data_IF_852858226804
#
_entry.id   IF_852858226804
#
_cell.length_a   1.000
_cell.length_b   1.000
_cell.length_c   1.000
_cell.angle_alpha   90.00
_cell.angle_beta   90.00
_cell.angle_gamma   90.00
#
_symmetry.space_group_name_H-M   'P 1'
#
loop_
_entity.id
_entity.type
_entity.pdbx_description
1 polymer ?
#
# COMPACT_ATOMS: atom_id res chain seq x y z
N UNK A 1 23.38 47.62 -19.75
CA UNK A 1 23.00 46.15 -21.20
C UNK A 1 21.71 46.34 -20.51
N UNK A 2 20.57 47.59 -20.58
CA UNK A 2 18.92 47.19 -20.08
C UNK A 2 18.69 48.55 -21.25
N UNK A 3 18.80 48.05 -22.65
CA UNK A 3 18.25 48.71 -23.80
C UNK A 3 18.21 47.81 -25.25
N UNK A 4 17.09 47.52 -25.88
CA UNK A 4 16.94 46.71 -26.87
C UNK A 4 16.56 45.60 -26.77
N UNK A 5 15.09 45.36 -26.17
CA UNK A 5 13.98 44.67 -26.70
C UNK A 5 12.87 44.90 -27.18
N UNK A 6 13.16 45.30 -28.55
CA UNK A 6 12.05 44.58 -29.50
C UNK A 6 10.63 45.53 -29.03
N UNK A 7 10.30 46.55 -29.61
CA UNK A 7 9.03 47.15 -30.26
C UNK A 7 8.10 46.18 -30.77
N UNK A 8 7.50 45.36 -30.49
CA UNK A 8 6.00 44.62 -31.03
C UNK A 8 5.36 45.47 -31.86
N UNK A 9 5.21 45.58 -33.13
CA UNK A 9 5.00 46.94 -34.09
C UNK A 9 3.76 46.51 -34.27
N UNK A 10 2.48 45.86 -33.59
CA UNK A 10 1.42 45.43 -33.95
C UNK A 10 0.42 45.65 -32.39
N UNK A 11 0.17 46.41 -31.94
CA UNK A 11 -1.24 46.49 -31.45
C UNK A 11 -2.27 46.12 -31.82
N UNK A 12 -2.30 45.66 -32.68
CA UNK A 12 -3.76 44.96 -33.13
C UNK A 12 -3.34 43.58 -32.43
N UNK A 13 -2.12 43.14 -32.72
CA UNK A 13 -2.04 41.45 -32.05
C UNK A 13 -1.92 41.27 -30.73
N UNK A 14 -1.74 42.53 -30.22
CA UNK A 14 -1.89 42.26 -28.72
C UNK A 14 -3.53 42.52 -28.39
N UNK A 15 -4.26 43.32 -28.95
CA UNK A 15 -5.54 43.40 -29.29
C UNK A 15 -6.13 42.15 -29.21
N UNK A 16 -5.98 41.64 -30.55
CA UNK A 16 -6.57 40.07 -30.30
C UNK A 16 -5.92 39.03 -29.39
N UNK A 17 -4.37 39.15 -29.27
CA UNK A 17 -4.34 38.14 -27.51
C UNK A 17 -5.26 38.17 -26.70
N UNK A 18 -5.58 39.60 -26.75
CA UNK A 18 -6.49 40.43 -25.17
C UNK A 18 -7.89 39.42 -25.17
N UNK A 19 -8.09 39.26 -26.88
CA UNK A 19 -9.55 39.33 -27.07
C UNK A 19 -9.43 37.29 -26.90
N UNK A 20 -8.81 36.15 -27.08
CA UNK A 20 -8.10 35.31 -27.34
C UNK A 20 -8.42 34.75 -25.71
N UNK A 21 -7.76 35.72 -24.75
CA UNK A 21 -7.26 35.57 -23.37
C UNK A 21 -8.41 36.04 -22.50
N UNK A 22 -9.38 36.90 -22.85
CA UNK A 22 -10.50 37.48 -22.38
C UNK A 22 -11.96 36.58 -22.59
N UNK A 23 -12.03 35.72 -23.70
CA UNK A 23 -12.93 34.57 -23.87
C UNK A 23 -13.08 33.19 -23.49
N UNK A 24 -11.36 33.07 -21.98
CA UNK A 24 -11.85 31.87 -21.20
C UNK A 24 -11.33 30.54 -22.39
N UNK A 25 -11.05 30.62 -23.45
CA UNK A 25 -11.59 29.45 -24.10
C UNK A 25 -9.86 28.39 -23.87
N UNK A 26 -8.75 28.90 -24.13
CA UNK A 26 -7.53 28.14 -23.93
C UNK A 26 -7.66 28.03 -22.29
N UNK A 27 -7.98 28.58 -21.28
CA UNK A 27 -7.87 28.47 -19.79
C UNK A 27 -8.94 27.13 -19.70
N UNK A 28 -9.60 26.70 -19.99
CA UNK A 28 -11.21 26.00 -19.84
C UNK A 28 -10.38 24.79 -20.64
N UNK A 29 -9.74 25.28 -22.24
CA UNK A 29 -9.26 23.50 -22.71
C UNK A 29 -7.95 22.63 -22.31
N UNK A 30 -7.48 23.79 -21.33
CA UNK A 30 -5.89 23.62 -20.80
C UNK A 30 -6.28 22.48 -19.24
N UNK A 31 -7.49 23.08 -19.16
CA UNK A 31 -8.21 22.98 -17.65
C UNK A 31 -8.42 21.63 -17.82
N UNK A 32 -9.01 21.24 -18.52
CA UNK A 32 -10.15 20.10 -19.66
C UNK A 32 -9.39 19.12 -19.75
N UNK A 33 -8.03 19.56 -20.07
CA UNK A 33 -6.98 18.50 -20.85
C UNK A 33 -6.01 17.55 -20.21
N UNK A 34 -5.40 18.21 -18.50
CA UNK A 34 -4.57 18.32 -17.40
C UNK A 34 -4.97 17.50 -16.46
N UNK A 35 -5.14 16.31 -16.86
CA UNK A 35 -5.19 15.29 -15.90
C UNK A 35 -4.03 14.46 -15.93
N UNK A 36 -3.32 14.72 -16.43
CA UNK A 36 -1.66 14.43 -16.32
C UNK A 36 -0.58 15.85 -16.50
N UNK A 37 0.36 15.50 -15.24
CA UNK A 37 1.05 17.10 -14.84
C UNK A 37 2.62 16.89 -15.94
N UNK A 38 2.63 16.08 -16.62
CA UNK A 38 3.52 15.65 -17.25
C UNK A 38 4.03 15.64 -18.53
N UNK A 39 3.00 16.97 -19.54
CA UNK A 39 3.35 17.80 -20.54
C UNK A 39 2.37 19.06 -20.83
N UNK A 40 2.43 19.98 -19.67
CA UNK A 40 1.76 21.46 -20.06
C UNK A 40 2.65 22.10 -20.98
N UNK A 41 3.13 22.14 -21.09
CA UNK A 41 4.31 22.78 -22.41
C UNK A 41 4.49 22.21 -24.02
N UNK A 42 3.91 20.88 -24.21
CA UNK A 42 3.34 19.91 -25.67
C UNK A 42 1.74 20.63 -25.58
N UNK A 43 1.36 20.08 -24.54
CA UNK A 43 -0.22 20.37 -24.74
C UNK A 43 -0.97 22.05 -24.98
N UNK A 44 0.08 22.93 -24.16
CA UNK A 44 -0.14 24.62 -24.55
C UNK A 44 0.50 24.77 -26.20
N UNK A 45 1.73 24.20 -26.78
CA UNK A 45 2.10 23.84 -28.33
C UNK A 45 1.16 24.20 -29.09
N UNK A 46 0.54 22.35 -28.88
CA UNK A 46 -0.74 22.06 -29.34
C UNK A 46 -1.54 22.61 -29.92
N UNK A 47 -2.03 23.50 -28.75
CA UNK A 47 -3.05 24.15 -28.85
C UNK A 47 -2.77 25.76 -29.16
N UNK A 48 -1.52 26.24 -29.30
CA UNK A 48 -1.16 27.32 -29.97
C UNK A 48 -1.36 27.30 -32.07
N UNK A 49 -0.82 26.14 -32.20
CA UNK A 49 -0.91 25.40 -33.16
C UNK A 49 -1.95 25.21 -34.25
N UNK A 50 -2.95 24.40 -32.95
CA UNK A 50 -4.65 24.75 -33.70
C UNK A 50 -5.63 25.84 -34.02
N UNK A 51 -4.97 27.18 -33.66
CA UNK A 51 -4.77 28.48 -33.52
C UNK A 51 -4.01 29.58 -34.64
N UNK A 52 -3.23 28.55 -35.06
CA UNK A 52 -2.25 29.97 -35.90
C UNK A 52 -1.69 30.13 -35.57
N UNK A 53 -1.16 30.28 -34.19
CA UNK A 53 0.13 30.81 -33.43
C UNK A 53 1.27 30.20 -34.27
N UNK A 54 1.97 30.89 -34.57
CA UNK A 54 3.43 30.41 -34.53
C UNK A 54 4.38 29.79 -33.21
N UNK A 55 4.98 28.58 -33.47
CA UNK A 55 6.14 28.23 -32.49
C UNK A 55 6.67 29.18 -31.60
N UNK A 56 7.26 29.55 -32.24
CA UNK A 56 8.12 30.77 -31.69
C UNK A 56 7.31 32.23 -30.99
N UNK A 57 6.22 32.25 -31.36
CA UNK A 57 5.55 32.90 -30.81
C UNK A 57 4.91 32.42 -29.44
N UNK A 58 4.48 31.35 -29.37
CA UNK A 58 3.75 30.02 -28.34
C UNK A 58 5.22 30.48 -27.58
N UNK A 59 6.19 30.04 -28.26
CA UNK A 59 7.64 29.54 -27.19
C UNK A 59 7.71 31.31 -26.27
N UNK A 60 7.66 32.28 -26.76
CA UNK A 60 7.75 33.74 -26.29
C UNK A 60 6.91 34.14 -25.49
N UNK A 61 5.13 33.83 -25.85
CA UNK A 61 4.14 34.38 -25.00
C UNK A 61 4.65 33.54 -23.53
N UNK A 62 4.70 31.81 -23.45
CA UNK A 62 5.17 31.02 -22.20
C UNK A 62 6.20 31.61 -21.62
N UNK A 63 7.29 31.53 -22.06
CA UNK A 63 8.48 32.33 -21.55
C UNK A 63 7.97 33.56 -20.58
N UNK A 64 7.50 34.56 -21.34
CA UNK A 64 6.74 35.47 -20.69
C UNK A 64 5.87 35.36 -19.79
N UNK A 65 4.91 34.69 -20.11
CA UNK A 65 3.70 34.15 -18.93
C UNK A 65 4.17 33.35 -17.78
N UNK A 66 4.87 32.44 -17.70
CA UNK A 66 5.48 31.58 -16.50
C UNK A 66 6.00 32.26 -15.64
N UNK A 67 7.22 33.41 -16.51
CA UNK A 67 8.31 34.19 -15.38
C UNK A 67 7.38 35.02 -14.80
N UNK A 68 6.27 36.03 -15.73
CA UNK A 68 5.38 37.28 -14.76
C UNK A 68 4.56 36.74 -14.31
N UNK A 69 3.74 35.51 -14.45
CA UNK A 69 2.88 34.90 -13.39
C UNK A 69 3.63 34.43 -12.31
N UNK A 70 4.28 33.04 -12.04
CA UNK A 70 4.87 32.98 -11.14
C UNK A 70 5.57 34.61 -9.92
N UNK A 71 5.77 35.26 -11.04
CA UNK A 71 6.40 36.60 -9.91
C UNK A 71 5.31 37.48 -9.32
N UNK A 72 3.92 37.49 -10.11
CA UNK A 72 3.42 38.01 -9.65
C UNK A 72 2.04 37.60 -8.66
N UNK A 73 2.41 36.40 -8.86
CA UNK A 73 1.14 35.48 -7.71
C UNK A 73 2.00 33.83 -7.24
N UNK A 74 2.63 34.83 -6.76
CA UNK A 74 3.60 33.68 -5.86
C UNK A 74 3.35 33.20 -4.34
N UNK A 75 2.51 34.30 -3.78
CA UNK A 75 1.43 34.44 -2.51
C UNK A 75 0.45 33.14 -3.23
N UNK A 76 -0.65 33.80 -4.17
CA UNK A 76 -1.75 32.32 -4.58
C UNK A 76 -1.30 31.55 -5.31
N UNK A 77 -0.68 31.41 -5.82
CA UNK A 77 0.10 29.94 -6.33
C UNK A 77 0.53 29.18 -5.29
N UNK A 78 1.26 29.47 -4.21
CA UNK A 78 1.48 29.31 -2.92
C UNK A 78 0.18 28.21 -2.34
N UNK A 79 -0.66 29.68 -2.15
CA UNK A 79 -1.57 28.89 -1.45
C UNK A 79 -2.70 27.88 -2.50
N UNK A 80 -2.83 27.92 -3.74
CA UNK A 80 -3.84 27.37 -4.83
C UNK A 80 -3.18 26.06 -4.37
N UNK A 81 -1.78 25.92 -5.29
CA UNK A 81 -0.76 24.43 -4.87
C UNK A 81 -0.89 23.91 -3.53
N UNK A 82 -1.05 24.94 -1.80
CA UNK A 82 -1.12 24.36 -0.76
C UNK A 82 -2.84 24.11 -0.43
N UNK A 83 -3.63 24.19 -1.40
CA UNK A 83 -5.07 24.34 -1.56
C UNK A 83 -5.73 22.89 -2.60
N UNK A 84 -4.27 22.98 -3.72
CA UNK A 84 -3.98 21.58 -4.34
C UNK A 84 -4.14 20.38 -3.74
N UNK A 85 -2.65 20.67 -2.95
CA UNK A 85 -1.95 19.55 -2.48
C UNK A 85 -2.83 19.16 -0.94
N UNK A 86 -3.71 20.28 -0.37
CA UNK A 86 -4.94 19.95 0.54
C UNK A 86 -5.90 19.22 -0.35
N UNK A 87 -6.34 19.77 -1.25
CA UNK A 87 -7.63 18.33 -1.81
C UNK A 87 -7.25 17.60 -2.36
N UNK A 88 -6.04 17.88 -2.82
CA UNK A 88 -5.27 16.00 -2.58
C UNK A 88 -5.04 15.38 -1.50
N UNK A 89 -4.92 15.76 -1.04
CA UNK A 89 -5.01 14.89 1.13
C UNK A 89 -6.10 15.18 1.13
N UNK A 90 -7.26 15.52 0.45
CA UNK A 90 -8.65 15.80 0.89
C UNK A 90 -9.16 14.79 -0.08
N UNK A 91 -8.59 14.40 -1.41
CA UNK A 91 -9.09 13.45 -2.27
C UNK A 91 -8.09 12.31 -2.19
N UNK A 92 -6.84 12.08 -1.33
CA UNK A 92 -7.48 10.39 -0.30
C UNK A 92 -7.99 10.32 0.76
N UNK A 93 -9.26 9.82 -0.66
CA UNK A 93 -10.57 9.01 -0.01
C UNK A 93 -10.14 7.17 0.36
N UNK A 94 -9.61 7.08 0.83
CA UNK A 94 -9.94 5.33 1.19
C UNK A 94 -8.27 4.57 0.76
N UNK A 95 -7.49 4.91 0.89
CA UNK A 95 -6.40 4.12 0.73
C UNK A 95 -5.97 3.35 2.45
N UNK A 96 -5.53 2.54 2.34
CA UNK A 96 -4.81 1.61 3.47
C UNK A 96 -4.02 2.50 4.33
N UNK A 97 -3.66 2.45 5.28
CA UNK A 97 -3.41 3.37 6.49
C UNK A 97 -2.07 2.87 7.02
N UNK A 98 -0.79 3.47 7.25
CA UNK A 98 0.35 3.26 7.76
C UNK A 98 0.18 3.96 8.95
N UNK A 99 0.63 3.61 10.53
CA UNK A 99 0.82 4.52 11.79
C UNK A 99 2.39 4.78 11.43
N UNK A 100 1.92 5.99 10.64
CA UNK A 100 3.75 7.11 10.49
C UNK A 100 4.52 7.64 12.04
N UNK A 101 3.41 7.77 12.56
CA UNK A 101 4.14 8.13 14.01
C UNK A 101 4.79 6.56 14.93
N UNK A 102 4.43 5.66 14.53
CA UNK A 102 4.85 4.42 14.63
C UNK A 102 6.39 3.64 13.56
N UNK A 103 5.67 4.02 12.29
CA UNK A 103 6.57 2.69 11.57
C UNK A 103 7.63 3.89 10.97
N UNK A 104 7.54 4.80 11.26
CA UNK A 104 8.52 6.03 10.22
C UNK A 104 9.70 5.69 11.19
N UNK A 105 9.87 5.94 12.32
CA UNK A 105 11.15 5.72 13.36
C UNK A 105 11.84 4.46 12.70
N UNK A 106 11.23 3.17 12.97
CA UNK A 106 11.44 1.79 13.04
C UNK A 106 12.01 1.69 11.41
N UNK A 107 11.44 1.97 10.58
CA UNK A 107 11.89 2.28 9.28
C UNK A 107 13.10 3.36 9.14
N UNK A 108 13.57 4.20 9.38
CA UNK A 108 14.66 5.17 10.00
C UNK A 108 15.94 4.56 10.03
N UNK A 109 15.44 3.31 11.76
CA UNK A 109 16.78 2.71 12.06
C UNK A 109 17.10 1.42 11.08
N UNK A 110 15.94 0.89 10.24
CA UNK A 110 16.07 -0.10 9.39
C UNK A 110 17.07 0.53 8.18
N UNK A 111 16.92 1.80 7.94
CA UNK A 111 17.45 2.25 6.25
C UNK A 111 18.93 2.60 7.17
N UNK A 112 19.22 3.01 8.27
CA UNK A 112 20.50 3.65 8.87
C UNK A 112 21.13 2.26 8.58
N UNK A 113 20.90 1.16 9.17
CA UNK A 113 21.57 -0.40 9.68
C UNK A 113 21.74 -0.39 7.83
N UNK A 114 20.85 -0.74 6.90
CA UNK A 114 20.71 -2.05 5.86
C UNK A 114 21.23 -0.85 4.47
N UNK A 115 21.24 0.35 4.45
CA UNK A 115 21.92 1.78 2.81
C UNK A 115 23.40 1.05 3.18
N UNK A 116 24.04 0.37 3.30
CA UNK A 116 25.68 0.34 3.32
C UNK A 116 25.38 -1.53 2.28
N UNK A 117 24.31 -2.19 2.54
CA UNK A 117 23.93 -3.33 2.04
C UNK A 117 22.71 -3.60 1.09
N UNK A 118 22.75 -2.11 0.42
CA UNK A 118 21.35 -2.47 -0.74
C UNK A 118 21.93 -3.24 -1.91
N UNK A 119 22.43 -2.82 -2.26
CA UNK A 119 22.91 -3.77 -3.39
C UNK A 119 24.32 -5.16 -3.13
N UNK A 120 23.62 -5.40 -2.20
CA UNK A 120 24.34 -6.78 -1.80
C UNK A 120 23.58 -7.77 -1.31
N UNK A 121 22.17 -7.49 -1.54
CA UNK A 121 21.61 -8.58 -0.86
C UNK A 121 20.47 -8.85 -1.02
N UNK A 122 19.49 -7.57 -0.52
CA UNK A 122 18.12 -7.30 -0.52
C UNK A 122 18.12 -5.60 -0.89
N UNK A 123 17.32 -5.02 -2.19
CA UNK A 123 17.43 -3.94 -2.56
C UNK A 123 15.56 -3.33 -1.90
N UNK A 124 14.59 -3.97 -1.33
CA UNK A 124 13.33 -3.28 -1.85
C UNK A 124 13.21 -2.70 -0.59
N UNK A 125 13.98 -2.86 0.78
CA UNK A 125 13.16 -2.76 2.02
C UNK A 125 12.11 -3.49 2.80
N UNK A 126 11.92 -3.43 3.76
CA UNK A 126 11.00 -3.92 4.81
C UNK A 126 9.76 -3.82 4.45
N UNK A 127 8.56 -5.24 4.16
CA UNK A 127 7.04 -5.17 4.46
C UNK A 127 6.63 -4.39 5.52
N UNK A 128 6.05 -3.69 5.64
CA UNK A 128 5.42 -2.59 6.74
C UNK A 128 4.15 -3.04 7.23
N UNK A 129 3.91 -3.25 8.19
CA UNK A 129 2.22 -3.54 8.30
C UNK A 129 1.22 -2.46 8.15
N UNK A 130 0.14 -2.73 7.91
CA UNK A 130 -0.67 -1.77 7.38
C UNK A 130 -2.26 -2.22 8.09
N UNK A 131 -3.30 -1.31 7.62
CA UNK A 131 -4.45 -1.24 7.41
C UNK A 131 -5.18 -0.87 6.61
N UNK A 132 -6.28 -1.22 6.01
CA UNK A 132 -7.38 -1.12 5.05
C UNK A 132 -8.34 0.35 5.48
N UNK A 133 -8.48 1.56 4.83
CA UNK A 133 -8.92 2.80 5.65
C UNK A 133 -9.93 2.63 6.71
N UNK A 134 -11.02 1.73 6.80
CA UNK A 134 -12.08 1.30 7.45
C UNK A 134 -11.83 0.46 8.94
N UNK A 135 -10.63 0.24 8.76
CA UNK A 135 -10.47 -0.97 9.72
C UNK A 135 -10.20 0.35 11.22
N UNK A 136 -10.10 1.35 11.21
CA UNK A 136 -10.45 2.36 12.42
C UNK A 136 -11.55 2.20 13.15
N UNK A 137 -12.41 2.46 12.11
CA UNK A 137 -13.93 2.50 12.80
C UNK A 137 -14.50 1.39 12.55
N UNK A 138 -13.60 -0.06 11.88
CA UNK A 138 -14.38 -1.31 12.00
C UNK A 138 -15.07 -1.82 14.03
N UNK A 139 -16.31 -2.62 13.96
CA UNK A 139 -16.62 -2.84 15.06
C UNK A 139 -15.53 -4.09 15.51
N UNK A 140 -14.97 -4.78 14.57
CA UNK A 140 -14.06 -5.39 15.26
C UNK A 140 -12.98 -5.55 14.62
N UNK A 141 -11.93 -5.14 15.39
CA UNK A 141 -10.59 -5.09 14.87
C UNK A 141 -9.97 -6.25 14.56
N UNK A 142 -9.32 -6.97 13.40
CA UNK A 142 -9.17 -8.02 12.53
C UNK A 142 -8.14 -7.91 11.45
N UNK A 143 -6.12 -8.08 12.24
CA UNK A 143 -5.15 -8.21 11.34
C UNK A 143 -5.23 -9.76 10.72
N UNK A 144 -4.76 -10.00 9.54
CA UNK A 144 -4.74 -10.97 8.68
C UNK A 144 -2.88 -10.94 8.52
N UNK A 145 -2.45 -12.11 9.38
CA UNK A 145 -0.96 -12.28 9.29
C UNK A 145 -0.35 -13.49 7.95
N UNK A 146 -0.14 -13.04 7.25
CA UNK A 146 0.46 -14.22 5.97
C UNK A 146 2.09 -14.61 6.40
N UNK A 147 2.74 -15.53 5.17
CA UNK A 147 4.28 -16.01 5.90
C UNK A 147 5.05 -15.00 4.72
N UNK A 148 4.58 -14.74 4.18
CA UNK A 148 5.85 -14.08 2.60
C UNK A 148 5.70 -12.96 2.19
N UNK A 149 6.19 -12.07 2.45
CA UNK A 149 6.50 -10.72 1.10
C UNK A 149 6.26 -10.63 -0.50
N UNK A 150 5.92 -11.76 -0.40
CA UNK A 150 5.82 -12.58 -2.38
C UNK A 150 5.38 -11.26 -2.89
N UNK A 151 6.03 -11.32 -4.27
CA UNK A 151 5.79 -9.86 -5.28
C UNK A 151 5.30 -9.15 -4.90
N UNK A 152 5.72 -8.51 -3.92
CA UNK A 152 5.20 -7.09 -2.90
C UNK A 152 5.34 -5.69 -4.09
N UNK A 153 4.73 -5.33 -4.81
CA UNK A 153 4.44 -4.11 -5.47
C UNK A 153 4.13 -3.17 -4.79
N UNK A 154 5.37 -1.74 -5.04
CA UNK A 154 5.65 -1.21 -6.15
C UNK A 154 7.28 -0.89 -6.17
N UNK A 155 7.99 -2.28 -6.54
CA UNK A 155 9.21 -2.19 -6.33
C UNK A 155 10.21 -1.48 -6.41
N UNK A 156 10.24 -0.51 -7.86
CA UNK A 156 11.10 0.75 -7.85
C UNK A 156 10.56 1.85 -7.39
N UNK A 157 9.18 1.90 -6.97
CA UNK A 157 8.71 3.30 -6.37
C UNK A 157 9.58 2.77 -4.64
N UNK A 158 9.47 1.94 -4.09
CA UNK A 158 10.07 1.31 -2.67
C UNK A 158 11.77 1.55 -2.76
N UNK A 159 11.94 0.95 -3.41
CA UNK A 159 13.85 0.84 -4.34
C UNK A 159 14.10 2.36 -4.17
N UNK A 160 13.53 3.46 -4.92
CA UNK A 160 13.85 4.36 -5.00
C UNK A 160 14.00 5.44 -4.05
N UNK A 161 12.57 5.40 -2.99
CA UNK A 161 11.95 6.11 -1.80
C UNK A 161 13.35 5.59 -0.75
N UNK A 162 13.81 4.17 -0.54
CA UNK A 162 14.67 4.21 -0.31
C UNK A 162 15.92 4.42 -0.32
N UNK A 163 16.49 4.11 -1.18
CA UNK A 163 17.74 5.01 -1.47
C UNK A 163 17.52 6.64 -1.51
N UNK A 164 17.14 6.97 -1.61
CA UNK A 164 16.71 8.78 -1.25
C UNK A 164 16.16 9.25 -0.19
N UNK A 165 15.77 8.52 0.92
CA UNK A 165 15.72 8.61 2.11
C UNK A 165 14.28 9.44 2.28
N UNK A 166 13.61 9.14 1.37
CA UNK A 166 11.80 9.94 1.29
C UNK A 166 10.95 8.60 1.76
N UNK A 167 11.27 8.70 3.47
CA UNK A 167 10.94 7.21 3.98
C UNK A 167 8.59 7.38 4.16
N UNK A 168 8.68 8.34 3.73
CA UNK A 168 7.09 8.82 4.11
C UNK A 168 6.69 8.41 2.73
N UNK A 169 7.00 8.86 1.11
CA UNK A 169 6.70 8.23 0.14
C UNK A 169 7.02 6.60 0.29
N UNK A 170 7.85 5.81 0.72
CA UNK A 170 8.22 4.56 0.95
C UNK A 170 6.63 4.03 1.83
N UNK A 171 6.30 4.55 2.84
CA UNK A 171 5.40 3.97 3.80
C UNK A 171 3.70 4.33 2.74
N UNK A 172 3.76 5.35 2.06
CA UNK A 172 2.70 5.72 1.46
C UNK A 172 2.75 4.55 -0.12
N UNK A 173 3.82 4.25 -0.76
CA UNK A 173 3.90 3.17 -1.66
C UNK A 173 3.49 1.52 -0.88
N UNK A 174 4.56 1.83 0.31
CA UNK A 174 3.93 0.33 1.11
C UNK A 174 2.59 -0.53 0.86
N UNK A 175 1.66 0.85 1.55
CA UNK A 175 0.18 0.30 1.46
C UNK A 175 -0.72 0.22 -0.06
N UNK A 176 -0.07 0.61 -1.15
CA UNK A 176 -0.86 -0.23 -2.42
C UNK A 176 -0.30 -1.16 -2.72
N UNK A 177 0.48 -1.90 -2.14
CA UNK A 177 0.54 -2.82 -2.53
C UNK A 177 -0.43 -3.95 -2.45
N UNK A 178 -1.27 -4.17 -1.52
CA UNK A 178 -2.45 -4.72 -1.50
C UNK A 178 -3.44 -3.91 -1.02
N UNK A 179 -4.39 -3.48 -2.02
CA UNK A 179 -6.08 -3.04 -1.45
C UNK A 179 -6.40 -3.96 -1.75
N UNK A 180 -8.00 -3.71 -1.58
CA UNK A 180 -9.15 -4.33 -1.62
C UNK A 180 -9.22 -5.05 -3.00
N UNK A 181 -9.32 -3.80 -3.99
CA UNK A 181 -9.46 -3.99 -5.30
C UNK A 181 -8.84 -5.05 -6.04
N UNK A 182 -7.53 -5.36 -5.51
CA UNK A 182 -6.19 -6.10 -5.68
C UNK A 182 -6.19 -7.33 -5.34
N UNK A 183 -6.82 -7.50 -3.94
CA UNK A 183 -7.06 -8.76 -3.11
C UNK A 183 -8.26 -9.69 -4.05
N UNK A 184 -9.22 -8.49 -4.87
CA UNK A 184 -10.37 -9.56 -5.37
C UNK A 184 -10.05 -10.25 -7.17
N UNK A 185 -8.48 -9.33 -7.32
CA UNK A 185 -7.96 -9.86 -8.43
C UNK A 185 -7.66 -11.38 -8.56
N UNK A 186 -7.02 -12.05 -7.27
CA UNK A 186 -6.50 -13.20 -6.76
C UNK A 186 -7.07 -14.90 -7.26
N UNK A 187 -8.38 -14.49 -8.05
CA UNK A 187 -9.56 -15.09 -8.27
C UNK A 187 -9.83 -16.31 -7.26
N UNK A 188 -10.80 -16.72 -7.12
CA UNK A 188 -11.27 -17.34 -5.81
C UNK A 188 -10.52 -18.85 -6.35
N UNK A 189 -9.64 -18.88 -5.82
CA UNK A 189 -8.79 -19.82 -5.57
C UNK A 189 -8.21 -20.68 -4.15
N UNK A 190 -8.96 -21.50 -3.58
CA UNK A 190 -8.81 -21.84 -2.42
C UNK A 190 -7.39 -22.44 -1.75
N UNK A 191 -6.18 -22.20 -2.60
CA UNK A 191 -5.14 -21.90 -2.09
C UNK A 191 -4.74 -20.60 -2.29
N UNK A 192 -4.93 -19.64 -2.48
CA UNK A 192 -5.05 -17.88 -2.60
C UNK A 192 -5.27 -17.35 -1.00
N UNK A 193 -4.02 -17.17 -0.59
CA UNK A 193 -4.52 -16.27 1.12
C UNK A 193 -5.48 -15.18 1.15
N UNK A 194 -5.82 -14.45 0.08
CA UNK A 194 -6.75 -13.55 0.80
C UNK A 194 -7.90 -13.86 -0.33
N UNK A 195 -8.30 -14.89 -0.95
CA UNK A 195 -9.36 -15.71 -1.01
C UNK A 195 -10.49 -16.25 0.37
N UNK A 196 -8.69 -16.69 0.83
CA UNK A 196 -9.49 -17.26 2.35
C UNK A 196 -9.59 -16.19 3.25
N UNK A 197 -8.74 -15.82 3.50
CA UNK A 197 -8.96 -14.13 4.52
C UNK A 197 -10.65 -13.19 4.23
N UNK A 198 -10.45 -12.96 3.39
CA UNK A 198 -11.64 -12.30 2.92
C UNK A 198 -12.90 -12.86 2.55
N UNK A 199 -12.96 -14.57 2.49
CA UNK A 199 -14.37 -15.15 3.20
C UNK A 199 -14.34 -15.26 4.56
N UNK A 200 -13.49 -15.87 5.41
CA UNK A 200 -13.32 -15.45 6.77
C UNK A 200 -14.01 -14.46 7.21
N UNK A 201 -13.50 -12.97 6.91
CA UNK A 201 -13.56 -11.30 7.39
C UNK A 201 -15.03 -11.41 6.99
N UNK A 202 -15.23 -11.40 5.46
CA UNK A 202 -17.05 -11.78 5.49
C UNK A 202 -18.14 -12.40 6.50
N UNK A 203 -17.48 -13.87 6.18
CA UNK A 203 -18.26 -14.42 7.46
C UNK A 203 -18.59 -14.07 9.04
N UNK A 204 -17.41 -13.45 9.37
CA UNK A 204 -17.41 -12.78 10.67
C UNK A 204 -18.19 -11.95 10.64
N UNK A 205 -18.13 -11.02 9.81
CA UNK A 205 -18.99 -9.58 9.73
C UNK A 205 -20.00 -9.68 9.61
N UNK A 206 -20.84 -10.99 8.55
CA UNK A 206 -22.09 -10.04 8.31
C UNK A 206 -22.80 -11.93 8.63
N UNK A 207 -22.34 -13.07 9.31
CA UNK A 207 -22.40 -14.20 9.08
C UNK A 207 -22.85 -15.11 8.04
N UNK A 208 -22.41 -15.15 7.20
CA UNK A 208 -22.57 -15.54 5.84
C UNK A 208 -21.68 -15.38 5.02
N UNK A 209 -21.45 -17.12 4.76
CA UNK A 209 -20.15 -17.66 3.67
C UNK A 209 -20.23 -17.15 2.50
N UNK A 210 -19.38 -16.49 1.83
CA UNK A 210 -19.50 -16.16 0.47
C UNK A 210 -18.71 -17.62 -0.17
N UNK A 211 -19.87 -17.94 -1.13
CA UNK A 211 -18.93 -19.04 -2.28
C UNK A 211 -17.93 -18.25 -2.81
N UNK A 212 -17.73 -17.04 -3.35
CA UNK A 212 -17.16 -16.73 -4.78
C UNK A 212 -16.98 -15.14 -4.36
N UNK A 213 -15.48 -14.55 -3.92
CA UNK A 213 -15.05 -13.36 -3.63
C UNK A 213 -15.01 -12.30 -4.31
N UNK A 214 -15.44 -13.21 -5.68
CA UNK A 214 -15.26 -11.44 -7.27
C UNK A 214 -16.67 -11.56 -7.83
N UNK A 215 -17.57 -12.06 -6.99
CA UNK A 215 -19.23 -11.59 -7.08
C UNK A 215 -19.99 -10.97 -5.91
N UNK A 216 -19.21 -10.11 -5.11
CA UNK A 216 -19.44 -9.48 -3.80
C UNK A 216 -20.18 -8.49 -4.70
N UNK A 217 -20.99 -7.65 -3.81
CA UNK A 217 -21.62 -6.63 -3.43
C UNK A 217 -20.87 -5.22 -2.92
N UNK A 218 -20.72 -4.17 -3.15
CA UNK A 218 -20.21 -2.79 -2.46
C UNK A 218 -20.38 -3.20 -1.26
N UNK A 219 -21.56 -3.15 -0.42
CA UNK A 219 -21.24 -3.20 1.16
C UNK A 219 -20.71 -4.79 1.89
N UNK A 220 -20.32 -5.53 0.80
CA UNK A 220 -19.68 -6.87 1.27
C UNK A 220 -17.92 -6.01 1.05
N UNK A 221 -17.91 -5.43 -0.62
CA UNK A 221 -16.24 -4.84 -0.44
C UNK A 221 -16.34 -3.61 0.99
N UNK A 222 -16.98 -2.82 0.97
CA UNK A 222 -16.52 -1.96 1.90
C UNK A 222 -16.32 -2.67 3.35
N UNK A 223 -16.85 -3.56 3.60
CA UNK A 223 -16.76 -4.87 4.89
C UNK A 223 -15.04 -5.01 4.78
N UNK A 224 -14.71 -5.50 3.64
CA UNK A 224 -12.90 -5.83 3.49
C UNK A 224 -12.26 -4.65 3.65
N UNK A 225 -12.72 -3.35 3.46
CA UNK A 225 -11.83 -1.98 3.71
C UNK A 225 -11.87 -2.18 4.93
N UNK A 226 -12.06 -3.15 6.01
CA UNK A 226 -11.63 -3.29 7.50
C UNK A 226 -10.97 -3.99 8.05
N UNK A 227 -9.91 -4.80 7.34
CA UNK A 227 -9.12 -5.78 6.84
C UNK A 227 -7.32 -5.07 7.49
N UNK A 228 -6.83 -5.40 8.67
CA UNK A 228 -5.69 -5.23 8.76
C UNK A 228 -4.21 -6.87 8.00
N UNK A 229 -3.43 -5.78 7.83
CA UNK A 229 -2.66 -7.11 7.38
C UNK A 229 -1.02 -6.85 7.51
N UNK A 230 -0.46 -7.89 8.12
CA UNK A 230 0.82 -7.93 8.21
C UNK A 230 1.61 -9.07 7.88
N UNK A 231 2.52 -9.66 7.60
CA UNK A 231 3.47 -10.44 7.23
C UNK A 231 4.47 -11.57 8.70
N UNK A 232 4.82 -12.76 8.46
CA UNK A 232 5.71 -13.21 9.44
C UNK A 232 7.40 -13.09 9.03
N UNK A 233 7.55 -12.57 7.47
CA UNK A 233 8.81 -11.85 7.54
C UNK A 233 8.09 -11.00 6.41
N UNK A 234 9.19 -9.80 6.78
CA UNK A 234 9.15 -8.75 6.40
C UNK A 234 10.17 -8.79 4.82
N UNK A 235 11.06 -9.45 4.67
CA UNK A 235 11.62 -9.37 3.38
C UNK A 235 11.19 -10.72 3.16
N UNK A 236 11.78 -10.88 1.84
CA UNK A 236 11.33 -12.21 1.14
C UNK A 236 12.13 -12.95 1.05
N UNK A 237 11.42 -14.48 1.49
CA UNK A 237 12.30 -15.47 2.17
C UNK A 237 12.95 -15.76 0.80
N UNK A 238 14.90 -16.53 0.48
CA UNK A 238 15.06 -17.01 -0.46
C UNK A 238 14.60 -17.68 -1.12
N UNK A 239 14.18 -18.34 -0.36
CA UNK A 239 12.74 -19.80 -1.73
C UNK A 239 12.09 -18.75 -2.58
N UNK A 240 11.78 -17.57 -2.39
CA UNK A 240 10.55 -16.32 -2.94
C UNK A 240 11.76 -15.91 -3.84
N UNK A 241 12.76 -15.48 -3.70
CA UNK A 241 13.75 -14.98 -4.33
C UNK A 241 14.43 -15.45 -5.71
N UNK A 242 14.74 -17.00 -5.07
CA UNK A 242 15.44 -18.15 -6.25
C UNK A 242 13.96 -18.47 -7.23
N UNK A 243 12.39 -18.21 -6.85
CA UNK A 243 11.33 -17.86 -8.15
C UNK A 243 11.44 -16.75 -8.75
N UNK A 244 11.70 -15.41 -8.13
CA UNK A 244 12.10 -14.17 -8.57
C UNK A 244 12.84 -14.32 -10.03
N UNK A 245 14.18 -14.66 -9.38
CA UNK A 245 15.10 -14.17 -10.39
C UNK A 245 15.40 -15.23 -11.06
N UNK A 246 14.62 -16.71 -10.77
CA UNK A 246 15.12 -17.77 -11.86
C UNK A 246 16.11 -18.70 -11.63
N UNK A 247 16.77 -18.25 -10.07
CA UNK A 247 18.39 -18.64 -9.42
C UNK A 247 17.89 -20.18 -8.88
N UNK A 248 17.82 -21.19 -8.99
CA UNK A 248 17.38 -21.99 -7.90
C UNK A 248 18.61 -22.37 -6.88
N UNK A 249 19.74 -22.31 -7.26
CA UNK A 249 20.77 -22.04 -6.86
C UNK A 249 21.31 -20.82 -6.04
N UNK A 250 20.71 -19.52 -5.85
CA UNK A 250 20.97 -18.50 -5.06
C UNK A 250 21.23 -19.13 -3.74
N UNK A 251 22.18 -18.67 -3.00
CA UNK A 251 22.36 -18.38 -1.70
C UNK A 251 22.41 -17.88 -0.51
N UNK A 252 21.62 -17.33 0.31
CA UNK A 252 21.51 -16.22 1.08
C UNK A 252 22.85 -15.90 1.53
N UNK A 253 23.22 -14.71 1.19
CA UNK A 253 24.52 -14.04 1.79
C UNK A 253 24.29 -13.41 3.05
N UNK A 254 25.87 -12.82 3.73
CA UNK A 254 25.51 -12.48 5.06
C UNK A 254 24.46 -11.31 4.99
N UNK A 255 25.14 -10.67 4.35
CA UNK A 255 24.49 -9.10 4.25
C UNK A 255 23.18 -9.27 3.96
N UNK A 256 22.60 -10.29 3.16
CA UNK A 256 20.72 -10.84 3.46
C UNK A 256 20.48 -10.93 4.86
N UNK A 257 20.60 -11.70 5.37
CA UNK A 257 20.71 -11.65 6.91
C UNK A 257 20.71 -10.77 7.64
N UNK A 258 21.45 -10.02 7.91
CA UNK A 258 22.05 -8.82 7.96
C UNK A 258 20.48 -7.98 7.93
N UNK A 259 19.91 -7.57 6.94
CA UNK A 259 19.00 -7.03 6.15
C UNK A 259 17.75 -7.56 7.08
N UNK A 260 17.78 -9.41 6.91
CA UNK A 260 16.12 -9.84 8.23
C UNK A 260 16.38 -9.80 9.51
N UNK A 261 17.68 -9.54 10.39
CA UNK A 261 17.82 -9.18 11.05
C UNK A 261 17.30 -7.94 11.42
N UNK A 262 17.85 -6.94 10.67
CA UNK A 262 17.68 -5.79 11.03
C UNK A 262 15.75 -5.51 10.94
N UNK A 263 14.82 -6.68 9.85
CA UNK A 263 13.45 -6.07 9.98
C UNK A 263 12.51 -6.56 10.83
N UNK A 264 13.05 -7.70 11.85
CA UNK A 264 12.11 -7.95 13.15
C UNK A 264 11.40 -7.25 13.48
N UNK A 265 11.76 -5.68 13.82
CA UNK A 265 10.71 -5.10 14.45
C UNK A 265 9.57 -4.92 13.42
N UNK A 266 9.08 -5.00 11.91
CA UNK A 266 8.10 -5.19 11.05
C UNK A 266 7.80 -6.43 11.15
N UNK A 267 8.29 -7.57 11.52
CA UNK A 267 7.71 -9.08 11.52
C UNK A 267 7.09 -9.58 13.08
N UNK A 268 6.91 -8.33 14.69
CA UNK A 268 6.60 -8.64 15.50
C UNK A 268 5.52 -8.32 15.69
N UNK A 269 4.35 -9.29 16.90
CA UNK A 269 3.35 -9.16 17.01
C UNK A 269 2.96 -8.04 17.78
N UNK A 270 4.03 -7.62 18.81
CA UNK A 270 4.00 -6.75 19.38
C UNK A 270 3.90 -5.45 18.84
N UNK A 271 4.34 -5.05 18.11
CA UNK A 271 4.57 -3.63 16.94
C UNK A 271 3.65 -3.49 16.40
N UNK A 272 2.70 -4.75 16.12
CA UNK A 272 1.55 -4.88 15.27
C UNK A 272 -0.02 -4.58 16.30
N UNK A 273 0.02 -4.64 17.38
CA UNK A 273 -0.47 -4.76 18.50
C UNK A 273 -0.30 -2.79 18.56
N UNK A 274 0.79 -2.64 19.45
CA UNK A 274 0.75 -1.04 19.64
C UNK A 274 0.32 -0.17 18.88
N UNK A 275 0.84 -0.56 17.14
CA UNK A 275 0.67 0.35 16.06
C UNK A 275 -0.94 0.47 15.57
N UNK A 276 -1.76 -0.37 16.18
CA UNK A 276 -3.03 -1.04 15.48
C UNK A 276 -4.43 -1.38 16.69
N UNK A 277 -3.82 -1.82 17.37
CA UNK A 277 -4.72 -2.11 18.82
C UNK A 277 -5.92 -3.34 18.00
N UNK A 278 -5.64 -4.57 17.40
CA UNK A 278 -6.58 -5.54 16.82
C UNK A 278 -7.19 -6.03 17.84
N UNK A 279 -8.75 -6.66 17.92
CA UNK A 279 -9.25 -7.59 19.08
C UNK A 279 -8.52 -9.20 18.35
N UNK A 280 -8.75 -9.07 17.23
CA UNK A 280 -8.05 -10.35 16.76
C UNK A 280 -6.69 -10.24 16.04
N UNK A 281 -6.02 -11.47 16.07
CA UNK A 281 -4.87 -11.49 15.14
C UNK A 281 -4.70 -12.80 14.30
N UNK A 282 -5.25 -13.00 12.95
CA UNK A 282 -4.68 -14.52 12.31
C UNK A 282 -3.93 -14.80 11.25
N UNK A 283 -2.69 -15.77 11.87
CA UNK A 283 -1.83 -16.03 11.69
C UNK A 283 -2.30 -17.61 10.68
N UNK A 284 -1.87 -16.78 9.21
CA UNK A 284 -2.15 -17.95 8.19
C UNK A 284 -0.85 -18.28 7.75
N UNK A 285 -0.21 -19.81 7.99
CA UNK A 285 1.05 -20.11 7.60
C UNK A 285 1.24 -21.49 8.08
N UNK A 286 2.30 -22.04 7.24
CA UNK A 286 2.44 -23.57 7.40
C UNK A 286 3.91 -23.61 8.23
N UNK A 287 4.04 -22.60 8.79
CA UNK A 287 5.72 -22.47 9.40
C UNK A 287 5.22 -22.07 11.01
N UNK A 288 5.78 -22.68 11.88
CA UNK A 288 6.00 -22.11 13.12
C UNK A 288 7.11 -20.97 13.23
N UNK A 289 6.75 -19.87 13.85
CA UNK A 289 7.98 -18.46 13.64
C UNK A 289 7.49 -17.87 15.07
N UNK A 290 7.77 -18.79 16.11
CA UNK A 290 7.80 -18.50 17.63
C UNK A 290 8.10 -17.27 17.69
N UNK A 291 9.18 -16.92 16.99
CA UNK A 291 9.94 -15.49 17.49
C UNK A 291 9.12 -14.07 16.99
N UNK A 292 7.97 -14.34 16.64
CA UNK A 292 6.57 -13.50 16.11
C UNK A 292 5.85 -12.73 17.60
N UNK A 293 5.49 -13.95 19.01
CA UNK A 293 5.55 -13.69 19.95
C UNK A 293 6.60 -13.18 20.91
N UNK A 294 8.13 -12.64 20.53
CA UNK A 294 9.03 -12.22 21.13
C UNK A 294 8.70 -10.97 21.98
N UNK A 295 9.00 -10.18 23.24
CA UNK A 295 8.42 -9.56 23.99
C UNK A 295 6.84 -9.29 24.25
N UNK A 296 6.43 -10.26 23.86
CA UNK A 296 4.98 -10.38 24.76
C UNK A 296 4.83 -11.20 25.36
N UNK A 297 3.49 -11.56 26.33
CA UNK A 297 3.36 -12.09 27.32
C UNK A 297 2.23 -13.11 26.72
N UNK A 298 2.05 -13.03 25.73
CA UNK A 298 1.50 -14.51 24.55
C UNK A 298 1.69 -15.58 25.13
N UNK A 299 0.70 -17.12 25.36
CA UNK A 299 0.62 -18.26 26.06
C UNK A 299 -0.05 -18.13 25.62
N UNK A 300 0.10 -19.78 25.11
CA UNK A 300 -0.54 -21.06 23.72
C UNK A 300 -1.43 -21.72 24.70
N UNK A 301 -3.12 -21.68 24.66
CA UNK A 301 -3.81 -22.12 25.55
C UNK A 301 -3.73 -23.48 24.54
N UNK A 302 -3.21 -24.49 25.03
CA UNK A 302 -3.79 -25.67 24.80
C UNK A 302 -4.64 -26.83 24.94
N UNK A 303 -5.60 -26.72 25.60
CA UNK A 303 -7.00 -26.72 26.27
C UNK A 303 -7.74 -26.35 24.74
N UNK A 304 -7.95 -24.92 24.44
CA UNK A 304 -8.14 -24.50 23.50
C UNK A 304 -7.79 -25.07 22.01
N UNK A 305 -7.19 -26.09 21.91
CA UNK A 305 -6.29 -26.35 20.54
C UNK A 305 -7.73 -28.03 20.03
N UNK A 306 -7.80 -27.84 18.97
CA UNK A 306 -8.69 -28.69 18.63
C UNK A 306 -7.77 -29.40 17.43
N UNK A 307 -7.63 -30.73 17.43
CA UNK A 307 -7.16 -31.45 17.06
C UNK A 307 -7.33 -33.10 16.94
N UNK A 308 -8.77 -33.11 16.13
CA UNK A 308 -8.34 -34.44 15.13
C UNK A 308 -7.87 -34.29 14.26
N UNK A 309 -6.58 -35.14 14.16
CA UNK A 309 -5.90 -35.18 12.48
C UNK A 309 -4.81 -34.42 11.36
N UNK A 310 -5.23 -33.13 11.91
CA UNK A 310 -4.60 -32.40 11.25
C UNK A 310 -4.60 -30.39 11.43
N UNK A 311 -4.68 -30.40 12.57
CA UNK A 311 -3.45 -28.91 13.36
C UNK A 311 -4.27 -28.12 12.73
N UNK A 312 -5.23 -27.42 12.99
CA UNK A 312 -5.91 -26.27 12.01
C UNK A 312 -5.93 -24.89 12.98
N UNK A 313 -6.09 -25.12 14.47
CA UNK A 313 -6.04 -23.69 15.04
C UNK A 313 -5.25 -24.23 16.53
N UNK A 314 -4.58 -23.12 16.43
CA UNK A 314 -3.84 -22.29 18.22
C UNK A 314 -4.16 -20.90 18.16
N UNK A 315 -4.62 -21.31 19.59
CA UNK A 315 -5.12 -20.28 20.52
C UNK A 315 -3.76 -19.23 21.41
N UNK A 316 -3.35 -18.34 21.03
CA UNK A 316 -2.59 -17.78 22.36
C UNK A 316 -3.71 -16.54 23.05
N UNK A 317 -3.39 -16.58 24.79
CA UNK A 317 -3.79 -14.82 24.80
C UNK A 317 -3.11 -14.73 26.12
N UNK A 318 -3.38 -13.63 26.08
CA UNK A 318 -2.54 -12.78 26.75
C UNK A 318 -2.93 -11.89 27.68
N UNK A 319 -2.33 -11.38 29.22
CA UNK A 319 -3.00 -10.98 30.45
C UNK A 319 -3.08 -9.77 29.93
N UNK A 320 -2.04 -9.19 29.29
CA UNK A 320 -1.58 -6.87 29.62
C UNK A 320 -2.30 -7.02 28.01
N UNK A 321 -2.61 -7.47 27.27
CA UNK A 321 -3.36 -7.47 25.70
C UNK A 321 -4.80 -7.89 25.72
N UNK A 322 -6.08 -7.11 25.23
CA UNK A 322 -7.08 -7.45 24.86
C UNK A 322 -7.15 -8.11 23.84
N UNK A 323 -6.03 -7.76 22.55
CA UNK A 323 -5.77 -9.33 21.48
C UNK A 323 -5.49 -10.48 21.41
N UNK A 324 -6.83 -11.28 20.54
CA UNK A 324 -6.35 -12.68 20.77
C UNK A 324 -5.75 -12.97 19.71
N UNK A 325 -5.04 -13.78 20.00
CA UNK A 325 -4.14 -14.58 18.51
C UNK A 325 -4.67 -16.21 18.08
N UNK A 326 -5.21 -16.26 16.91
CA UNK A 326 -5.20 -17.23 16.27
C UNK A 326 -4.29 -17.79 15.09
N UNK A 327 -3.64 -18.76 15.41
CA UNK A 327 -3.16 -19.02 14.14
C UNK A 327 -3.35 -20.19 13.37
N UNK A 328 -3.26 -20.59 12.16
CA UNK A 328 -3.97 -22.03 11.97
C UNK A 328 -3.35 -21.57 9.92
N UNK A 329 -3.51 -23.11 9.67
CA UNK A 329 -3.01 -23.51 7.99
C UNK A 329 -2.99 -22.44 7.33
N UNK A 330 -2.12 -22.12 6.33
CA UNK A 330 -1.91 -21.34 5.11
C UNK A 330 -2.95 -22.23 3.88
N UNK A 331 -3.96 -21.37 3.52
CA UNK A 331 -4.71 -21.97 2.22
C UNK A 331 -4.45 -22.97 1.09
N UNK A 332 -2.72 -22.36 0.96
CA UNK A 332 -2.36 -22.95 -0.34
C UNK A 332 -1.34 -24.51 0.77
N UNK A 333 -1.43 -24.80 1.87
CA UNK A 333 -0.83 -25.67 2.33
C UNK A 333 -1.94 -27.19 2.56
N UNK A 334 -3.70 -26.49 2.41
CA UNK A 334 -4.35 -27.39 2.28
C UNK A 334 -4.71 -28.30 1.45
N UNK A 335 -4.17 -27.95 0.35
CA UNK A 335 -4.18 -28.59 -1.05
C UNK A 335 -3.50 -29.63 -0.76
N UNK A 336 -1.91 -29.12 -0.62
CA UNK A 336 -0.66 -30.20 -0.27
C UNK A 336 -1.37 -31.31 0.84
N UNK A 337 -2.12 -30.96 1.72
CA UNK A 337 -2.97 -32.20 2.27
C UNK A 337 -3.73 -33.12 2.10
N UNK A 338 -4.12 -32.94 0.89
CA UNK A 338 -5.43 -33.01 0.40
C UNK A 338 -6.84 -32.99 0.67
N UNK A 339 -6.82 -31.06 1.27
CA UNK A 339 -8.24 -30.84 1.76
C UNK A 339 -8.93 -30.55 0.45
N UNK A 340 -9.83 -30.74 0.40
CA UNK A 340 -11.03 -30.37 -0.74
C UNK A 340 -11.71 -28.73 -0.14
N UNK A 341 -12.14 -28.25 -1.16
CA UNK A 341 -13.05 -27.09 -0.92
C UNK A 341 -13.63 -26.59 0.26
N UNK A 342 -15.02 -27.98 0.40
CA UNK A 342 -15.53 -28.35 1.74
C UNK A 342 -14.60 -28.01 2.98
N UNK A 343 -13.74 -28.97 3.01
CA UNK A 343 -12.80 -28.95 3.98
C UNK A 343 -12.05 -27.43 4.72
N UNK A 344 -12.05 -26.57 3.50
CA UNK A 344 -11.57 -24.98 3.73
C UNK A 344 -12.67 -24.25 3.77
N UNK A 345 -13.94 -24.52 3.77
CA UNK A 345 -15.05 -23.71 3.95
C UNK A 345 -15.17 -24.55 5.51
N UNK A 346 -15.19 -25.43 5.98
CA UNK A 346 -15.49 -26.07 7.28
C UNK A 346 -14.52 -25.16 8.29
N UNK A 347 -13.35 -25.41 7.96
CA UNK A 347 -12.28 -24.75 8.63
C UNK A 347 -12.38 -22.90 8.56
N UNK A 348 -12.66 -22.04 7.85
CA UNK A 348 -13.31 -20.80 8.06
C UNK A 348 -14.79 -20.71 8.58
N UNK A 349 -15.65 -21.79 9.14
CA UNK A 349 -16.54 -21.68 9.72
C UNK A 349 -16.13 -21.97 11.35
N UNK A 350 -15.00 -22.77 11.25
CA UNK A 350 -14.47 -23.28 12.60
C UNK A 350 -13.75 -22.07 12.99
N UNK A 351 -13.13 -21.13 12.31
CA UNK A 351 -12.14 -20.58 12.53
C UNK A 351 -12.76 -19.27 12.97
N UNK A 352 -13.97 -18.66 12.12
CA UNK A 352 -15.20 -17.58 12.76
C UNK A 352 -15.56 -17.88 14.13
N UNK A 353 -15.95 -19.27 14.43
CA UNK A 353 -16.16 -19.51 16.03
C UNK A 353 -15.90 -19.50 16.77
N UNK A 354 -14.43 -19.13 16.69
CA UNK A 354 -13.45 -18.97 17.60
C UNK A 354 -13.66 -18.13 18.26
N UNK A 355 -14.25 -16.75 17.66
CA UNK A 355 -14.74 -15.65 18.07
C UNK A 355 -15.71 -15.39 19.41
N UNK A 356 -16.49 -16.28 19.61
CA UNK A 356 -17.50 -16.64 20.09
C UNK A 356 -17.11 -17.26 21.43
N UNK A 357 -16.05 -18.20 21.17
CA UNK A 357 -15.45 -19.14 22.33
C UNK A 357 -14.31 -18.13 22.91
N UNK A 358 -13.60 -17.41 22.64
CA UNK A 358 -12.78 -16.69 23.35
C UNK A 358 -13.03 -15.33 23.54
#
# INVERSE_FOLDING_TARGET
MMATIYKCQDEQILKDLCSIFKRGMVQKELIDTTDAANDLEETYLAICDKYGVSKKTAEFIMNMTFKHWFSLNEKKVVTAYETLVAANKKSKKDNAMINMGYFLPLLKEFCDKTIPLYDKGYDQGPFVPYTMPKYGSAPVKIMYVGRDTYYWEPIETLKKSYKENRLEDYLDANTKCVDVDKMLTWKNNSGSFWNFANKLHLLIRTGQLVSDITTIDEKQKEILEEIGYGNLYSIELIETLRKRYEEPTLLPSTEYYTICEAAKPFESLRTMIEAYHPDYVFVLSWIEKMDFLDGTDFQWQKDLYTDSDKKYRAVYLSKQYKTKVIWSLHPNSMWRKGLCKQDTDNLIHFLANSLNEL
#
